data_IF_082182063287
#
_entry.id   IF_082182063287
#
_cell.length_a   1.000
_cell.length_b   1.000
_cell.length_c   1.000
_cell.angle_alpha   90.00
_cell.angle_beta   90.00
_cell.angle_gamma   90.00
#
_symmetry.space_group_name_H-M   'P 1'
#
loop_
_entity.id
_entity.type
_entity.pdbx_description
1 polymer ?
#
# COMPACT_ATOMS: atom_id res chain seq x y z
N UNK A 1 -7.34 19.28 -10.24
CA UNK A 1 -7.50 17.96 -9.82
C UNK A 1 -7.79 16.34 -10.71
N UNK A 2 -6.99 15.92 -10.51
CA UNK A 2 -6.62 14.52 -11.98
C UNK A 2 -8.05 14.19 -12.63
N UNK A 3 -7.92 14.40 -13.87
CA UNK A 3 -9.55 13.73 -14.44
C UNK A 3 -9.61 12.24 -14.43
N UNK A 4 -8.61 11.72 -14.10
CA UNK A 4 -8.56 10.22 -14.31
C UNK A 4 -9.03 9.87 -13.24
N UNK A 5 -8.48 10.18 -11.56
CA UNK A 5 -8.87 10.55 -10.42
C UNK A 5 -10.43 10.54 -10.47
N UNK A 6 -10.59 11.88 -10.84
CA UNK A 6 -12.55 12.33 -10.50
C UNK A 6 -13.15 10.78 -11.80
N UNK A 7 -13.00 10.65 -13.15
CA UNK A 7 -13.30 9.64 -13.43
C UNK A 7 -13.07 8.14 -13.10
N UNK A 8 -12.26 7.63 -12.50
CA UNK A 8 -12.75 6.47 -11.86
C UNK A 8 -13.08 6.43 -10.70
N UNK A 9 -13.62 7.96 -9.68
CA UNK A 9 -14.32 8.16 -8.95
C UNK A 9 -15.63 7.28 -9.19
N UNK A 10 -16.24 8.26 -9.87
CA UNK A 10 -17.12 8.30 -10.77
C UNK A 10 -17.70 7.38 -11.13
N UNK A 11 -16.78 6.24 -11.81
CA UNK A 11 -17.17 5.18 -12.21
C UNK A 11 -17.23 4.60 -11.07
N UNK A 12 -16.91 4.56 -10.18
CA UNK A 12 -16.92 3.73 -8.47
C UNK A 12 -18.10 3.61 -7.94
N UNK A 13 -19.18 5.18 -8.44
CA UNK A 13 -20.00 5.85 -7.39
C UNK A 13 -19.55 6.13 -6.06
N UNK A 14 -18.01 7.11 -6.41
CA UNK A 14 -17.18 7.61 -4.83
C UNK A 14 -16.99 8.85 -5.25
N UNK A 15 -17.09 9.62 -4.37
CA UNK A 15 -16.49 11.08 -5.06
C UNK A 15 -15.15 11.55 -3.99
N UNK A 16 -14.80 12.34 -4.56
CA UNK A 16 -13.40 12.92 -3.99
C UNK A 16 -13.70 13.68 -2.74
N UNK A 17 -13.84 13.43 -1.39
CA UNK A 17 -13.01 14.29 -0.14
C UNK A 17 -12.75 15.48 -0.30
N UNK A 18 -11.40 14.39 -0.11
CA UNK A 18 -10.12 15.66 0.00
C UNK A 18 -8.91 15.16 -0.71
N UNK A 19 -8.17 16.34 -0.80
CA UNK A 19 -6.77 16.32 -1.02
C UNK A 19 -5.42 15.54 0.39
N UNK A 20 -5.22 14.76 -0.20
CA UNK A 20 -4.30 14.48 1.20
C UNK A 20 -2.84 14.54 0.91
N UNK A 21 -2.32 14.97 -0.30
CA UNK A 21 -0.77 15.59 -0.22
C UNK A 21 -0.67 14.73 -1.83
N UNK A 22 1.07 15.10 -2.18
CA UNK A 22 1.62 14.71 -3.42
C UNK A 22 2.63 14.40 -2.57
N UNK A 23 3.72 13.54 -3.82
CA UNK A 23 5.06 13.17 -3.35
C UNK A 23 5.75 13.15 -4.50
N UNK A 24 6.89 12.55 -4.72
CA UNK A 24 8.00 12.29 -5.61
C UNK A 24 6.94 11.93 -6.78
N UNK A 25 6.57 10.89 -6.17
CA UNK A 25 6.05 9.61 -7.16
C UNK A 25 4.44 9.54 -7.81
N UNK A 26 3.66 10.48 -6.80
CA UNK A 26 2.39 10.55 -6.65
C UNK A 26 0.92 11.87 -6.26
N UNK A 27 0.20 11.41 -6.33
CA UNK A 27 -1.26 11.96 -5.45
C UNK A 27 -2.32 11.49 -4.71
N UNK A 28 -2.39 11.38 -3.65
CA UNK A 28 -3.30 10.45 -2.92
C UNK A 28 -4.41 11.50 -2.53
N UNK A 29 -5.61 10.64 -2.79
CA UNK A 29 -7.12 12.03 -2.48
C UNK A 29 -7.51 11.09 -0.92
N UNK A 30 -8.32 11.93 -0.60
CA UNK A 30 -9.19 10.43 0.63
C UNK A 30 -10.84 10.68 -0.49
N UNK A 31 -11.40 9.50 0.06
CA UNK A 31 -12.82 9.65 -0.93
C UNK A 31 -13.99 10.07 0.05
N UNK A 32 -14.94 9.79 -0.28
CA UNK A 32 -16.19 10.16 0.73
C UNK A 32 -16.97 9.06 1.41
N UNK A 33 -16.29 7.64 1.03
CA UNK A 33 -16.33 6.64 1.58
C UNK A 33 -14.67 6.17 2.53
N UNK A 34 -14.01 7.32 2.77
CA UNK A 34 -13.01 7.17 3.91
C UNK A 34 -12.07 5.96 3.27
N UNK A 35 -12.02 5.59 2.14
CA UNK A 35 -10.46 5.48 1.73
C UNK A 35 -9.98 6.46 0.95
N UNK A 36 -8.55 5.85 0.62
CA UNK A 36 -7.73 6.86 -0.45
C UNK A 36 -7.46 6.62 -1.46
N UNK A 37 -7.60 7.01 -2.62
CA UNK A 37 -7.51 6.42 -4.46
C UNK A 37 -5.93 7.81 -4.45
N UNK A 38 -4.82 6.69 -4.49
CA UNK A 38 -3.43 7.22 -5.03
C UNK A 38 -3.37 7.34 -6.43
N UNK A 39 -2.63 8.12 -7.13
CA UNK A 39 -2.15 7.75 -8.61
C UNK A 39 -1.05 8.35 -8.53
N UNK A 40 -0.08 7.44 -8.86
CA UNK A 40 1.00 6.98 -8.91
C UNK A 40 1.83 7.01 -10.46
N UNK A 41 3.17 7.03 -10.46
CA UNK A 41 3.59 6.74 -11.44
C UNK A 41 4.83 6.10 -11.20
N UNK A 42 4.95 5.71 -10.40
CA UNK A 42 6.15 4.25 -10.01
C UNK A 42 5.29 2.69 -9.93
N UNK A 43 5.86 2.33 -10.40
CA UNK A 43 5.90 0.88 -11.48
C UNK A 43 5.87 -0.42 -10.13
N UNK A 44 6.87 0.06 -9.23
CA UNK A 44 7.09 -0.95 -8.66
C UNK A 44 6.21 -0.74 -6.99
N UNK A 45 5.09 0.23 -6.97
CA UNK A 45 4.66 0.39 -5.85
C UNK A 45 3.23 0.17 -6.47
N UNK A 46 2.62 0.06 -8.04
CA UNK A 46 1.22 -0.62 -8.66
C UNK A 46 1.16 -1.97 -8.71
N UNK A 47 2.77 -2.51 -9.50
CA UNK A 47 2.68 -3.83 -9.17
C UNK A 47 2.21 -4.63 -7.86
N UNK A 48 3.33 -3.84 -6.92
CA UNK A 48 3.17 -4.70 -5.47
C UNK A 48 1.61 -4.62 -5.19
N UNK A 49 0.83 -3.20 -4.87
CA UNK A 49 -0.39 -3.19 -4.88
C UNK A 49 -1.57 -4.26 -5.42
N UNK A 50 -1.13 -3.99 -6.74
CA UNK A 50 -2.05 -4.94 -7.31
C UNK A 50 -1.74 -6.61 -7.23
N UNK A 51 -0.81 -7.01 -6.91
CA UNK A 51 -0.80 -8.61 -6.34
C UNK A 51 -1.47 -8.47 -4.60
N UNK A 52 -0.90 -7.60 -4.55
CA UNK A 52 -2.38 -7.44 -2.63
C UNK A 52 -3.51 -7.40 -3.20
N UNK A 53 -3.81 -7.29 -3.99
CA UNK A 53 -5.66 -6.98 -4.55
C UNK A 53 -6.24 -8.26 -3.96
N UNK A 54 -7.40 -8.06 -3.26
CA UNK A 54 -8.39 -9.09 -2.46
C UNK A 54 -7.37 -10.12 -1.00
N UNK A 55 -6.02 -9.87 -1.40
CA UNK A 55 -5.54 -10.22 -0.20
C UNK A 55 -6.33 -9.52 1.41
N UNK A 56 -6.58 -10.32 2.22
CA UNK A 56 -6.82 -9.88 4.00
C UNK A 56 -5.56 -10.23 4.64
N UNK A 57 -4.94 -9.68 4.26
CA UNK A 57 -3.34 -9.76 4.65
C UNK A 57 -3.35 -8.32 6.41
N UNK A 58 -3.12 -9.10 8.09
CA UNK A 58 -2.83 -8.19 8.87
C UNK A 58 -2.38 -7.01 8.70
N UNK A 59 -1.12 -6.68 7.90
CA UNK A 59 -0.41 -5.54 8.27
C UNK A 59 0.18 -4.83 7.31
N UNK A 60 -1.03 -5.37 5.89
CA UNK A 60 -0.62 -4.55 4.79
C UNK A 60 -2.12 -3.81 5.21
N UNK A 61 -2.15 -2.66 4.46
CA UNK A 61 -3.34 -1.69 3.93
C UNK A 61 -4.14 -2.70 2.80
N UNK A 62 -5.54 -2.62 2.97
CA UNK A 62 -6.28 -3.39 2.27
C UNK A 62 -6.23 -2.19 0.74
N UNK A 63 -5.97 -3.48 -0.36
CA UNK A 63 -6.16 -3.20 -1.81
C UNK A 63 -7.38 -3.18 -2.34
N UNK A 64 -8.30 -2.30 -2.21
CA UNK A 64 -9.99 -2.50 -2.97
C UNK A 64 -9.95 -2.78 -4.82
N UNK A 65 -9.07 -1.60 -5.57
CA UNK A 65 -8.68 -1.75 -6.64
C UNK A 65 -7.59 -1.33 -7.23
N UNK A 66 -6.66 -1.48 -8.58
CA UNK A 66 -6.10 -1.16 -9.05
C UNK A 66 -6.48 -0.24 -10.71
N UNK A 67 -5.98 0.13 -11.41
CA UNK A 67 -6.48 1.03 -12.74
C UNK A 67 -5.17 1.43 -13.29
N UNK A 68 -5.02 0.95 -15.17
CA UNK A 68 -3.93 1.82 -15.63
C UNK A 68 -5.10 2.42 -16.65
N UNK A 69 -4.49 4.06 -16.62
CA UNK A 69 -5.06 5.17 -17.18
C UNK A 69 -4.43 4.76 -18.82
N UNK A 70 -4.96 5.98 -19.21
CA UNK A 70 -4.60 5.62 -21.15
C UNK A 70 -3.38 6.79 -21.59
N UNK A 71 -3.00 7.60 -20.43
CA UNK A 71 -1.81 8.45 -20.10
C UNK A 71 -0.60 7.74 -19.34
N UNK A 72 -0.94 6.17 -19.19
CA UNK A 72 0.05 5.89 -18.40
C UNK A 72 0.17 5.35 -17.30
N UNK A 73 -0.51 6.67 -16.11
CA UNK A 73 -0.42 6.64 -15.09
C UNK A 73 -1.16 5.26 -14.15
N UNK A 74 -0.99 5.37 -13.08
CA UNK A 74 -1.61 3.85 -12.35
C UNK A 74 -2.27 4.72 -10.87
N UNK A 75 -3.39 3.99 -10.78
CA UNK A 75 -4.40 4.36 -9.57
C UNK A 75 -4.24 3.19 -8.58
N UNK A 76 -4.44 3.20 -7.49
CA UNK A 76 -4.59 2.41 -6.17
C UNK A 76 -5.79 2.89 -5.80
N UNK A 77 -6.41 2.22 -5.20
CA UNK A 77 -7.46 2.47 -4.61
C UNK A 77 -7.77 1.45 -3.01
N UNK A 78 -7.39 1.67 -1.90
CA UNK A 78 -7.12 1.11 -0.81
C UNK A 78 -7.52 1.69 0.63
N UNK A 79 -7.64 0.97 1.43
CA UNK A 79 -7.73 1.05 3.02
C UNK A 79 -6.97 2.43 3.52
N UNK A 80 -7.74 3.65 4.23
CA UNK A 80 -7.32 4.77 4.78
C UNK A 80 -6.70 4.21 6.30
N UNK A 81 -5.36 3.91 6.27
CA UNK A 81 -4.94 4.38 7.80
C UNK A 81 -5.38 5.45 8.39
N UNK A 82 -4.39 5.14 9.86
CA UNK A 82 -4.66 6.22 10.48
C UNK A 82 -3.36 6.98 10.95
N UNK A 83 -2.78 7.96 10.48
CA UNK A 83 -1.09 8.35 10.78
C UNK A 83 -0.98 8.85 12.10
N UNK A 84 -0.45 8.84 13.21
CA UNK A 84 -0.22 9.29 14.09
C UNK A 84 1.31 9.31 14.38
N UNK A 85 1.34 10.31 15.02
CA UNK A 85 2.77 11.34 15.41
C UNK A 85 3.90 10.23 16.48
N UNK A 86 3.26 9.84 17.34
CA UNK A 86 3.41 8.69 18.25
C UNK A 86 4.47 7.51 17.91
N UNK A 87 3.23 7.05 16.78
CA UNK A 87 3.96 5.93 16.21
C UNK A 87 5.18 6.07 15.38
N UNK A 88 4.56 6.90 14.81
CA UNK A 88 6.39 7.19 13.85
C UNK A 88 7.61 7.69 14.64
N UNK A 89 7.23 8.53 15.68
CA UNK A 89 8.31 8.61 16.73
C UNK A 89 8.99 6.94 17.53
N UNK A 90 8.17 6.71 17.70
CA UNK A 90 8.48 5.29 18.20
C UNK A 90 8.93 4.03 16.77
N UNK A 91 8.44 4.14 15.52
CA UNK A 91 9.16 3.69 14.45
C UNK A 91 10.57 4.29 14.56
N UNK A 92 11.06 5.58 14.63
CA UNK A 92 12.32 6.17 14.48
C UNK A 92 13.53 5.40 15.70
N UNK A 93 12.30 5.05 16.76
CA UNK A 93 13.57 5.11 18.45
C UNK A 93 13.54 3.53 17.63
N UNK A 94 12.84 2.73 17.35
CA UNK A 94 13.54 1.04 16.38
C UNK A 94 14.48 1.13 15.83
N UNK A 95 14.46 2.07 14.63
CA UNK A 95 14.98 2.15 13.88
C UNK A 95 16.64 2.23 14.62
N UNK A 96 16.49 3.72 15.52
CA UNK A 96 17.78 3.89 16.10
C UNK A 96 18.74 2.68 17.14
N UNK A 97 17.97 2.39 17.75
CA UNK A 97 18.07 0.56 18.23
C UNK A 97 18.76 -0.68 17.45
N UNK A 98 17.91 -0.56 16.57
CA UNK A 98 18.49 -1.04 15.63
C UNK A 98 20.21 -0.99 14.71
N UNK A 99 20.22 0.18 14.49
CA UNK A 99 20.83 0.72 14.16
C UNK A 99 22.26 0.45 14.89
N UNK A 100 22.19 1.06 16.38
CA UNK A 100 23.34 0.67 17.24
C UNK A 100 23.68 -0.72 17.77
N UNK A 101 23.02 -1.69 17.82
CA UNK A 101 23.06 -3.13 17.73
C UNK A 101 23.35 -3.83 16.16
N UNK A 102 23.35 -2.72 14.85
CA UNK A 102 23.80 -3.37 13.71
C UNK A 102 23.25 -4.33 13.55
N UNK A 103 21.69 -4.65 13.33
CA UNK A 103 20.38 -5.32 13.04
C UNK A 103 19.13 -5.13 12.12
N UNK A 104 19.28 -5.76 11.69
CA UNK A 104 17.12 -5.21 10.92
C UNK A 104 16.47 -5.17 11.73
N UNK A 105 15.44 -4.51 11.65
CA UNK A 105 14.32 -3.95 12.86
C UNK A 105 13.17 -4.98 13.08
N UNK A 106 13.40 -6.21 12.46
CA UNK A 106 12.46 -6.88 12.27
C UNK A 106 13.63 -8.37 13.39
N UNK A 107 14.59 -7.92 13.78
CA UNK A 107 15.51 -9.39 14.13
C UNK A 107 15.69 -8.37 15.67
N UNK A 108 15.96 -7.18 15.65
CA UNK A 108 16.32 -6.49 16.80
C UNK A 108 15.73 -7.08 18.31
N UNK A 109 16.41 -7.38 19.31
CA UNK A 109 15.46 -7.97 20.39
C UNK A 109 15.21 -6.60 21.24
N UNK A 110 14.08 -6.21 21.62
CA UNK A 110 13.82 -4.96 22.52
C UNK A 110 13.67 -5.85 23.71
N UNK A 111 14.64 -5.24 24.65
CA UNK A 111 14.61 -5.61 26.12
C UNK A 111 13.54 -5.04 26.88
N UNK A 112 12.28 -5.41 27.30
CA UNK A 112 11.43 -4.56 28.17
C UNK A 112 11.77 -3.63 29.49
N UNK A 113 12.84 -4.09 29.57
CA UNK A 113 12.89 -3.49 30.67
C UNK A 113 14.28 -1.84 30.70
N UNK A 114 14.47 -2.23 29.20
CA UNK A 114 15.29 -0.96 28.99
C UNK A 114 14.16 0.01 27.99
N UNK A 115 13.61 -0.59 27.33
CA UNK A 115 12.44 0.74 26.04
C UNK A 115 11.18 0.10 26.84
N UNK A 116 9.88 1.21 26.43
CA UNK A 116 8.95 1.49 26.86
C UNK A 116 7.98 0.16 25.78
N UNK A 117 7.42 -0.60 26.78
CA UNK A 117 6.42 -1.87 25.67
C UNK A 117 5.74 -1.82 24.67
N UNK A 118 5.56 -0.18 24.01
CA UNK A 118 5.10 0.00 22.63
C UNK A 118 6.13 0.13 22.21
N UNK A 119 7.52 0.17 22.00
CA UNK A 119 8.60 0.09 20.91
C UNK A 119 8.95 -1.40 21.25
N UNK A 120 8.51 -2.52 22.25
CA UNK A 120 8.25 -3.74 21.83
C UNK A 120 7.30 -4.16 21.21
N UNK A 121 6.08 -4.14 21.50
CA UNK A 121 4.98 -4.37 20.72
C UNK A 121 5.46 -3.77 19.40
N UNK A 122 5.54 -2.51 18.70
CA UNK A 122 6.08 -2.17 17.57
C UNK A 122 7.06 -3.02 16.90
N UNK A 123 8.05 -3.66 17.53
CA UNK A 123 9.11 -4.47 17.08
C UNK A 123 8.36 -6.13 16.55
N UNK A 124 7.36 -6.63 17.38
CA UNK A 124 6.69 -7.81 17.33
C UNK A 124 5.68 -7.60 16.15
N UNK A 125 4.59 -6.43 15.97
CA UNK A 125 4.32 -6.26 14.87
C UNK A 125 5.24 -5.93 13.23
N UNK A 126 6.38 -5.72 13.57
CA UNK A 126 7.42 -5.48 12.60
C UNK A 126 7.70 -7.12 12.16
N UNK A 127 7.83 -7.71 13.21
CA UNK A 127 8.67 -8.97 12.89
C UNK A 127 7.22 -10.11 12.48
N UNK A 128 6.28 -9.73 12.48
CA UNK A 128 5.42 -10.16 11.92
C UNK A 128 4.59 -10.35 10.69
N UNK A 129 4.92 -8.82 10.29
CA UNK A 129 5.18 -8.43 9.21
C UNK A 129 5.89 -8.80 8.21
N UNK A 130 6.92 -8.49 8.50
CA UNK A 130 7.90 -9.52 7.96
C UNK A 130 7.65 -11.27 7.34
N UNK A 131 7.18 -11.47 8.23
CA UNK A 131 6.56 -12.77 8.40
C UNK A 131 5.77 -13.35 6.98
N UNK A 132 4.54 -12.19 7.20
CA UNK A 132 3.46 -12.12 6.24
C UNK A 132 3.89 -11.76 5.15
N UNK A 133 4.61 -10.74 4.92
CA UNK A 133 5.37 -10.56 3.30
C UNK A 133 5.61 -11.83 2.94
N UNK A 134 6.64 -12.65 3.65
CA UNK A 134 7.90 -13.66 3.12
C UNK A 134 6.79 -14.72 3.04
N UNK A 135 5.48 -15.34 3.68
CA UNK A 135 4.65 -16.24 3.16
C UNK A 135 3.73 -16.08 2.32
N UNK A 136 3.61 -14.42 2.06
CA UNK A 136 2.73 -14.68 1.06
C UNK A 136 4.13 -13.85 -0.05
N UNK A 137 5.24 -14.41 -0.70
CA UNK A 137 5.66 -13.78 -1.45
C UNK A 137 5.81 -12.49 -2.17
N UNK A 138 5.23 -11.21 -1.27
CA UNK A 138 5.26 -10.28 -1.42
C UNK A 138 6.78 -9.30 -2.07
N UNK A 139 7.80 -9.79 -1.58
CA UNK A 139 8.94 -9.19 -0.63
C UNK A 139 8.98 -7.58 -1.08
N UNK A 140 8.18 -6.93 -0.37
CA UNK A 140 8.34 -5.55 -0.06
C UNK A 140 9.29 -4.62 0.01
N UNK A 141 9.51 -3.52 -0.07
CA UNK A 141 10.59 -2.57 0.42
C UNK A 141 9.82 -0.98 0.52
N UNK A 142 10.61 -0.19 1.18
CA UNK A 142 10.38 1.09 1.21
C UNK A 142 9.46 1.15 2.52
N UNK A 143 9.65 0.16 3.77
CA UNK A 143 9.35 0.36 5.05
C UNK A 143 9.75 1.08 6.07
N UNK A 144 9.10 2.49 6.09
CA UNK A 144 9.38 3.78 6.68
C UNK A 144 8.55 4.63 7.52
N UNK A 145 9.27 5.43 8.12
CA UNK A 145 7.63 6.20 9.22
C UNK A 145 6.87 6.54 8.56
N UNK A 146 6.90 7.09 7.35
CA UNK A 146 5.79 7.88 6.65
C UNK A 146 4.31 6.73 6.01
N UNK A 147 5.24 5.79 6.25
CA UNK A 147 4.39 4.37 5.00
C UNK A 147 3.66 3.30 6.37
N UNK A 148 3.41 4.30 7.51
CA UNK A 148 3.14 3.24 8.49
C UNK A 148 1.50 3.77 8.97
N UNK A 149 0.78 3.20 9.84
CA UNK A 149 -0.41 3.64 10.15
C UNK A 149 -0.90 2.74 10.31
N UNK A 150 -2.14 3.19 11.59
CA UNK A 150 -2.96 2.38 12.43
C UNK A 150 -4.36 1.80 11.74
N UNK A 151 -5.07 1.02 11.33
CA UNK A 151 -5.79 0.18 11.10
C UNK A 151 -6.97 0.54 11.79
N UNK A 152 -8.61 0.69 11.61
CA UNK A 152 -9.87 0.93 12.42
C UNK A 152 -9.57 0.30 13.71
N UNK A 153 -9.25 -0.85 13.70
CA UNK A 153 -9.09 -2.09 14.82
C UNK A 153 -7.76 -1.90 16.00
N UNK A 154 -7.12 -0.54 15.64
CA UNK A 154 -5.52 -0.62 16.23
C UNK A 154 -4.83 -1.24 15.63
N UNK A 155 -4.92 -2.47 14.25
CA UNK A 155 -3.65 -2.72 14.11
C UNK A 155 -2.42 -2.06 13.26
N UNK A 156 -1.41 -2.53 13.68
CA UNK A 156 -0.43 -1.69 12.72
C UNK A 156 -0.48 -2.32 11.13
N UNK A 157 -0.24 -1.84 10.26
CA UNK A 157 -0.43 -1.16 9.06
C UNK A 157 0.41 -0.82 7.88
N UNK A 158 1.19 -0.92 6.90
CA UNK A 158 2.00 -0.28 5.90
C UNK A 158 1.05 -0.19 4.73
N UNK A 159 1.31 1.15 4.19
CA UNK A 159 1.09 1.40 2.87
C UNK A 159 1.94 1.89 2.00
N UNK A 160 1.53 2.20 0.63
CA UNK A 160 2.55 2.55 -0.22
C UNK A 160 4.31 2.00 -0.32
N UNK A 161 3.86 1.05 -0.07
CA UNK A 161 4.54 -0.79 -0.16
C UNK A 161 5.22 -0.53 -1.81
N UNK A 162 6.34 -1.04 -2.00
CA UNK A 162 7.01 -1.52 -3.48
C UNK A 162 7.78 -2.86 -3.58
N UNK A 163 7.61 -3.41 -4.81
CA UNK A 163 9.00 -4.62 -4.65
C UNK A 163 9.87 -4.18 -4.11
N UNK A 164 11.03 -5.33 -3.57
CA UNK A 164 12.24 -4.89 -3.71
C UNK A 164 12.61 -4.67 -5.05
N UNK A 165 14.19 -4.05 -5.16
CA UNK A 165 14.14 -3.81 -6.44
C UNK A 165 14.97 -5.08 -7.25
N UNK A 166 15.40 -5.91 -6.58
CA UNK A 166 16.07 -6.91 -7.28
C UNK A 166 14.97 -8.04 -7.67
N UNK A 167 13.90 -7.37 -7.21
CA UNK A 167 12.69 -8.70 -7.46
C UNK A 167 11.90 -7.85 -8.80
N UNK A 168 12.04 -6.65 -8.78
CA UNK A 168 11.25 -5.99 -9.73
C UNK A 168 11.67 -6.49 -10.93
N UNK A 169 13.62 -6.26 -11.13
CA UNK A 169 14.54 -6.10 -12.26
C UNK A 169 14.24 -7.79 -12.57
N UNK A 170 13.77 -8.62 -12.19
CA UNK A 170 12.86 -10.00 -12.21
C UNK A 170 11.97 -10.04 -13.43
N UNK A 171 11.12 -8.99 -13.28
CA UNK A 171 10.06 -8.99 -14.17
C UNK A 171 9.74 -8.65 -15.45
N UNK A 172 9.30 -8.91 -16.13
CA UNK A 172 9.16 -8.26 -17.79
C UNK A 172 7.78 -7.16 -17.51
N UNK A 173 8.17 -6.46 -16.99
CA UNK A 173 7.98 -4.79 -16.71
C UNK A 173 6.49 -4.87 -17.53
N UNK A 174 7.07 -4.72 -18.94
CA UNK A 174 6.01 -4.59 -20.11
C UNK A 174 4.96 -5.42 -20.30
N UNK A 175 5.50 -6.63 -20.24
CA UNK A 175 4.51 -7.73 -20.26
C UNK A 175 3.23 -7.62 -19.11
N UNK A 176 3.85 -7.40 -18.13
CA UNK A 176 3.34 -7.78 -16.57
C UNK A 176 1.67 -6.77 -16.42
N UNK A 177 2.23 -5.17 -16.98
CA UNK A 177 1.39 -3.86 -17.31
C UNK A 177 0.55 -4.49 -18.43
N UNK A 178 1.00 -5.45 -19.72
CA UNK A 178 0.23 -5.29 -20.90
C UNK A 178 -1.17 -6.52 -20.34
N UNK A 179 -0.98 -7.68 -19.21
CA UNK A 179 -1.39 -8.87 -18.92
C UNK A 179 -2.41 -7.85 -17.80
N UNK A 180 -2.26 -7.02 -16.93
CA UNK A 180 -3.26 -5.90 -16.39
C UNK A 180 -4.14 -5.34 -16.85
N UNK A 181 -3.55 -4.52 -17.93
CA UNK A 181 -4.50 -3.65 -19.43
C UNK A 181 -5.90 -4.77 -20.01
N UNK A 182 -5.24 -5.73 -19.74
CA UNK A 182 -6.28 -6.56 -20.77
C UNK A 182 -7.19 -7.65 -19.54
N UNK A 183 -6.79 -8.10 -18.54
CA UNK A 183 -7.77 -8.02 -17.24
C UNK A 183 -8.92 -6.89 -16.94
N UNK A 184 -8.48 -5.83 -17.37
CA UNK A 184 -9.30 -4.34 -16.93
C UNK A 184 -9.83 -4.03 -18.13
N UNK A 185 -9.51 -3.87 -19.02
CA UNK A 185 -10.35 -3.91 -20.08
C UNK A 185 -11.68 -5.69 -20.55
N UNK A 186 -11.50 -6.39 -20.07
CA UNK A 186 -12.21 -7.64 -20.08
C UNK A 186 -13.62 -7.28 -18.96
N UNK A 187 -13.21 -6.66 -17.80
CA UNK A 187 -14.14 -6.91 -16.93
C UNK A 187 -14.91 -5.71 -16.97
N UNK A 188 -14.46 -4.88 -18.13
CA UNK A 188 -14.98 -3.34 -18.28
C UNK A 188 -16.56 -3.74 -19.54
N UNK A 189 -16.12 -5.22 -20.20
CA UNK A 189 -16.83 -5.71 -21.36
C UNK A 189 -17.87 -6.45 -20.78
N UNK A 190 -17.24 -7.56 -19.95
CA UNK A 190 -17.85 -8.63 -18.93
C UNK A 190 -19.60 -7.78 -18.59
N UNK A 191 -19.40 -6.45 -17.89
CA UNK A 191 -20.40 -5.86 -16.81
C UNK A 191 -21.38 -5.27 -17.80
N UNK A 192 -21.02 -4.76 -19.04
CA UNK A 192 -21.79 -4.40 -20.23
C UNK A 192 -22.45 -5.13 -20.83
N UNK A 193 -22.14 -6.95 -20.90
CA UNK A 193 -22.62 -7.71 -21.78
C UNK A 193 -24.16 -8.08 -20.40
N UNK A 194 -24.10 -8.36 -19.37
CA UNK A 194 -24.93 -8.59 -18.05
C UNK A 194 -26.07 -7.47 -18.30
N UNK A 195 -25.74 -6.39 -18.50
CA UNK A 195 -27.09 -5.25 -19.23
C UNK A 195 -27.59 -5.25 -20.07
N UNK A 196 -27.26 -6.05 -21.16
CA UNK A 196 -28.24 -6.04 -22.21
C UNK A 196 -29.11 -7.24 -22.66
N UNK A 197 -28.94 -7.44 -21.52
CA UNK A 197 -30.49 -9.00 -20.95
C UNK A 197 -31.32 -9.06 -20.10
N UNK A 198 -31.97 -7.90 -19.93
CA UNK A 198 -32.57 -7.34 -18.86
C UNK A 198 -34.03 -6.61 -19.53
#
# INVERSE_FOLDING_TARGET
>A
MNKYCEAWAEKLGIEIAEYMGAGDNGIAFKTSNDKVMKITGDVGEFLHAHNLKGKSLKHFAEIYDTRIFLDGSMGILMEKLEICEELKEQFKTLCSIAKSKNMGIEEVDIDEDEYFDSIYELQQNIAELFTEDHQNRLFSSDLHHDNIGLKEDGTIAVFDMRYDEHILRKFDIETELNKIKHEQYHSLHQERSCDIGR
#
